data_IF_726814845315
#
_entry.id   IF_726814845315
#
_cell.length_a   1.000
_cell.length_b   1.000
_cell.length_c   1.000
_cell.angle_alpha   90.00
_cell.angle_beta   90.00
_cell.angle_gamma   90.00
#
_symmetry.space_group_name_H-M   'P 1'
#
loop_
_entity.id
_entity.type
_entity.pdbx_description
1 polymer ?
#
# COMPACT_ATOMS: atom_id res chain seq x y z
N UNK A 1 23.68 14.64 23.94
CA UNK A 1 23.19 15.64 22.77
C UNK A 1 21.63 16.10 22.96
N UNK A 2 22.12 17.57 22.63
CA UNK A 2 20.71 18.23 22.58
C UNK A 2 19.79 17.23 21.27
N UNK A 3 18.01 16.71 21.99
CA UNK A 3 17.42 16.20 21.00
C UNK A 3 17.17 17.72 19.80
N UNK A 4 17.91 17.12 18.64
CA UNK A 4 17.49 17.38 17.41
C UNK A 4 15.48 18.61 17.21
N UNK A 5 15.77 19.48 17.29
CA UNK A 5 14.95 20.45 16.96
C UNK A 5 13.36 19.50 15.58
N UNK A 6 12.67 18.79 16.41
CA UNK A 6 11.76 17.64 15.46
C UNK A 6 11.90 18.96 14.05
N UNK A 7 12.06 17.77 13.09
CA UNK A 7 11.17 18.65 11.58
C UNK A 7 9.68 18.38 11.55
N UNK A 8 9.10 19.72 11.65
CA UNK A 8 7.73 19.97 11.29
C UNK A 8 7.05 19.42 9.95
N UNK A 9 6.26 18.99 9.64
CA UNK A 9 4.99 18.58 8.79
C UNK A 9 4.98 20.34 7.76
N UNK A 10 4.75 20.96 8.38
CA UNK A 10 4.65 22.46 7.77
C UNK A 10 6.10 23.11 7.38
N UNK A 11 7.16 22.89 8.09
CA UNK A 11 9.08 22.88 7.13
C UNK A 11 8.72 22.73 6.02
N UNK A 12 8.91 21.06 5.99
CA UNK A 12 8.70 20.16 5.05
C UNK A 12 8.16 20.81 3.57
N UNK A 13 6.73 20.65 3.90
CA UNK A 13 6.19 21.20 2.77
C UNK A 13 5.98 23.13 2.45
N UNK A 14 6.21 23.68 3.70
CA UNK A 14 6.85 24.95 2.84
C UNK A 14 8.55 25.28 1.98
N UNK A 15 9.14 23.97 2.28
CA UNK A 15 10.49 24.00 1.11
C UNK A 15 10.02 22.90 0.04
N UNK A 16 8.91 22.78 -0.45
CA UNK A 16 8.64 22.01 -1.14
C UNK A 16 7.78 22.86 -2.63
N UNK A 17 8.04 22.34 -4.10
CA UNK A 17 6.92 23.19 -4.47
C UNK A 17 5.55 22.54 -4.76
N UNK A 18 4.69 23.83 -4.78
CA UNK A 18 3.02 23.51 -4.62
C UNK A 18 2.56 22.05 -4.95
N UNK A 19 1.62 21.80 -4.47
CA UNK A 19 0.78 20.47 -4.47
C UNK A 19 0.09 20.13 -6.07
N UNK A 20 0.77 19.39 -7.05
CA UNK A 20 0.19 19.56 -8.67
C UNK A 20 -1.30 19.11 -8.15
N UNK A 21 -2.42 19.78 -8.80
CA UNK A 21 -3.50 19.58 -8.53
C UNK A 21 -4.15 19.91 -10.01
N UNK A 22 -5.02 18.56 -10.49
CA UNK A 22 -6.08 18.93 -11.59
C UNK A 22 -7.53 18.69 -11.41
N UNK A 23 -8.39 19.44 -11.23
CA UNK A 23 -9.90 18.51 -10.68
C UNK A 23 -9.82 17.53 -11.73
N UNK A 24 -10.91 16.77 -11.10
CA UNK A 24 -11.06 15.67 -11.31
C UNK A 24 -9.76 14.10 -11.48
N UNK A 25 -8.81 14.21 -10.91
CA UNK A 25 -7.67 13.12 -11.12
C UNK A 25 -8.24 11.82 -10.65
N UNK A 26 -8.58 12.28 -9.31
CA UNK A 26 -9.46 10.51 -8.76
C UNK A 26 -10.37 10.10 -9.92
N UNK A 27 -11.44 10.94 -10.62
CA UNK A 27 -12.34 10.52 -11.55
C UNK A 27 -11.44 9.96 -12.82
N UNK A 28 -10.46 10.71 -13.12
CA UNK A 28 -9.68 9.74 -14.26
C UNK A 28 -9.04 8.84 -14.01
N UNK A 29 -8.46 9.02 -12.60
CA UNK A 29 -8.03 7.28 -12.56
C UNK A 29 -8.89 6.22 -12.37
N UNK A 30 -10.15 6.38 -11.84
CA UNK A 30 -11.33 5.40 -11.38
C UNK A 30 -11.30 5.27 -13.50
N UNK A 31 -11.82 5.93 -14.11
CA UNK A 31 -11.86 5.40 -16.00
C UNK A 31 -10.55 4.97 -16.32
N UNK A 32 -9.48 5.35 -15.66
CA UNK A 32 -8.30 4.22 -16.10
C UNK A 32 -8.28 2.79 -15.87
N UNK A 33 -8.63 2.91 -14.50
CA UNK A 33 -8.84 1.32 -13.99
C UNK A 33 -9.94 0.83 -14.43
N UNK A 34 -11.16 1.05 -15.06
CA UNK A 34 -12.49 0.67 -15.56
C UNK A 34 -12.19 0.41 -16.83
N UNK A 35 -10.90 1.14 -17.93
CA UNK A 35 -10.52 1.32 -18.92
C UNK A 35 -9.59 -0.04 -18.92
N UNK A 36 -8.98 -0.55 -17.94
CA UNK A 36 -8.10 -1.38 -18.00
C UNK A 36 -8.66 -3.36 -17.90
N UNK A 37 -9.65 -3.01 -16.93
CA UNK A 37 -10.04 -4.10 -17.13
C UNK A 37 -9.59 -5.16 -15.83
N UNK A 38 -8.74 -4.77 -15.18
CA UNK A 38 -8.05 -5.30 -14.70
C UNK A 38 -8.72 -5.43 -12.67
N UNK A 39 -8.72 -6.30 -12.44
CA UNK A 39 -9.37 -6.12 -10.93
C UNK A 39 -7.41 -6.13 -10.19
N UNK A 40 -7.78 -5.60 -9.25
CA UNK A 40 -7.03 -5.14 -7.95
C UNK A 40 -7.14 -6.04 -7.02
N UNK A 41 -6.17 -7.04 -6.53
CA UNK A 41 -6.39 -8.09 -5.57
C UNK A 41 -5.35 -7.47 -4.27
N UNK A 42 -5.96 -7.42 -3.17
CA UNK A 42 -5.17 -6.62 -1.92
C UNK A 42 -5.00 -7.46 -0.78
N UNK A 43 -3.94 -8.24 -0.95
CA UNK A 43 -3.59 -8.93 0.37
C UNK A 43 -3.24 -8.14 1.77
N UNK A 44 -4.24 -8.72 2.77
CA UNK A 44 -3.78 -7.33 3.68
C UNK A 44 -3.35 -8.80 4.78
N UNK A 45 -2.37 -8.76 5.28
CA UNK A 45 -1.24 -9.28 6.28
C UNK A 45 -2.23 -8.96 7.67
N UNK A 46 -2.99 -8.04 7.85
CA UNK A 46 -3.59 -7.71 9.43
C UNK A 46 -5.21 -6.99 9.26
N UNK A 47 -6.15 -7.70 10.30
CA UNK A 47 -7.94 -7.27 10.05
C UNK A 47 -7.83 -5.64 9.66
N UNK A 48 -6.82 -5.08 9.83
CA UNK A 48 -7.09 -3.35 10.24
C UNK A 48 -6.94 -2.63 8.59
N UNK A 49 -7.00 -3.85 7.60
CA UNK A 49 -6.16 -3.26 5.83
C UNK A 49 -7.55 -2.34 5.39
N UNK A 50 -8.64 -2.42 5.65
CA UNK A 50 -9.71 -1.95 4.78
C UNK A 50 -9.97 -0.20 5.20
N UNK A 51 -9.26 0.23 5.80
CA UNK A 51 -9.65 1.52 6.91
C UNK A 51 -9.38 2.66 5.95
N UNK A 52 -9.17 2.69 4.65
CA UNK A 52 -9.54 3.91 3.98
C UNK A 52 -10.53 3.88 2.52
N UNK A 53 -11.36 2.38 2.65
CA UNK A 53 -11.95 1.80 1.36
C UNK A 53 -13.16 1.95 1.83
N UNK A 54 -14.12 1.43 1.23
CA UNK A 54 -15.48 1.45 1.51
C UNK A 54 -16.44 0.71 0.35
N UNK A 55 -17.31 -0.27 0.34
CA UNK A 55 -17.94 -0.87 0.06
C UNK A 55 -17.45 -2.12 -1.10
N UNK A 56 -16.56 -2.78 -0.55
CA UNK A 56 -15.68 -3.36 -0.74
C UNK A 56 -15.60 -5.11 -0.36
N UNK A 57 -15.80 -6.22 -1.17
CA UNK A 57 -15.38 -7.19 -0.44
C UNK A 57 -14.45 -7.47 -0.06
N UNK A 58 -14.38 -8.51 1.64
CA UNK A 58 -13.09 -8.66 1.93
C UNK A 58 -13.35 -10.67 2.36
N UNK A 59 -12.29 -10.88 1.50
CA UNK A 59 -12.54 -12.37 1.26
C UNK A 59 -11.53 -13.11 2.51
N UNK A 60 -12.01 -13.76 3.61
CA UNK A 60 -11.48 -14.49 4.74
C UNK A 60 -11.06 -16.08 4.32
N UNK A 61 -11.44 -16.70 2.77
CA UNK A 61 -10.68 -18.09 2.25
C UNK A 61 -10.46 -17.33 0.95
N UNK A 62 -10.29 -17.81 0.13
CA UNK A 62 -9.41 -17.96 -1.13
C UNK A 62 -9.58 -19.41 -1.70
N UNK A 63 -10.27 -19.98 -1.70
CA UNK A 63 -10.48 -20.90 -2.69
C UNK A 63 -10.92 -20.51 -4.40
N UNK A 64 -10.59 -21.64 -5.20
CA UNK A 64 -11.14 -20.83 -6.65
C UNK A 64 -12.52 -20.17 -7.03
N UNK A 65 -13.32 -20.74 -6.47
CA UNK A 65 -14.39 -20.78 -6.41
C UNK A 65 -14.67 -19.30 -6.28
N UNK A 66 -14.72 -19.08 -4.84
CA UNK A 66 -15.09 -17.73 -4.64
C UNK A 66 -14.38 -16.43 -4.99
N UNK A 67 -13.11 -16.87 -5.58
CA UNK A 67 -12.06 -15.89 -6.50
C UNK A 67 -12.95 -15.74 -7.50
N UNK A 68 -13.41 -16.87 -8.32
CA UNK A 68 -14.01 -16.36 -9.64
C UNK A 68 -15.08 -15.71 -9.56
N UNK A 69 -15.86 -15.33 -8.21
CA UNK A 69 -17.04 -14.45 -7.80
C UNK A 69 -16.37 -13.29 -7.75
N UNK A 70 -15.66 -13.24 -6.86
CA UNK A 70 -14.94 -11.79 -6.70
C UNK A 70 -14.04 -11.37 -7.64
N UNK A 71 -13.62 -12.00 -8.88
CA UNK A 71 -13.52 -11.55 -10.15
C UNK A 71 -14.85 -11.02 -11.18
N UNK A 72 -15.97 -12.23 -10.89
CA UNK A 72 -17.05 -11.62 -11.93
C UNK A 72 -17.58 -9.99 -10.93
N UNK A 73 -17.75 -10.09 -9.84
CA UNK A 73 -18.56 -8.83 -9.08
C UNK A 73 -17.75 -7.11 -10.24
N UNK A 74 -18.89 -6.35 -9.86
CA UNK A 74 -18.34 -4.90 -10.80
C UNK A 74 -17.42 -3.95 -10.33
N UNK A 75 -17.34 -4.25 -8.42
CA UNK A 75 -15.92 -3.43 -8.06
C UNK A 75 -14.58 -3.89 -8.34
N UNK A 76 -13.60 -2.85 -8.77
CA UNK A 76 -12.67 -2.92 -9.18
C UNK A 76 -11.57 -3.68 -8.44
N UNK A 77 -11.76 -4.13 -6.96
CA UNK A 77 -10.58 -4.47 -6.16
C UNK A 77 -11.74 -5.54 -5.32
N UNK A 78 -10.69 -6.20 -4.57
CA UNK A 78 -11.11 -7.07 -3.48
C UNK A 78 -9.74 -7.16 -2.98
N UNK A 79 -10.23 -7.61 -1.18
CA UNK A 79 -9.41 -7.97 -0.60
C UNK A 79 -9.39 -9.32 0.18
N UNK A 80 -7.79 -9.90 0.39
CA UNK A 80 -7.59 -11.24 0.81
C UNK A 80 -7.28 -10.63 2.45
N UNK A 81 -7.50 -11.40 3.22
CA UNK A 81 -7.13 -11.10 4.84
C UNK A 81 -6.77 -12.49 4.64
N UNK A 82 -4.96 -11.90 4.88
CA UNK A 82 -4.11 -13.65 4.91
C UNK A 82 -4.02 -13.41 6.74
N UNK A 83 -3.65 -12.71 6.99
CA UNK A 83 -3.25 -12.22 8.79
C UNK A 83 -1.91 -12.73 8.82
N UNK A 84 -1.29 -12.60 7.93
CA UNK A 84 0.65 -13.31 7.71
C UNK A 84 1.38 -12.49 8.67
N UNK A 85 0.78 -11.44 9.21
CA UNK A 85 2.15 -10.59 10.37
C UNK A 85 1.38 -11.75 11.55
N UNK A 86 0.71 -12.19 11.87
CA UNK A 86 0.22 -12.50 13.08
C UNK A 86 0.98 -14.05 13.26
N UNK A 87 1.60 -14.82 11.87
CA UNK A 87 2.07 -15.76 11.67
C UNK A 87 3.89 -15.76 11.53
N UNK A 88 3.73 -17.18 11.32
CA UNK A 88 5.85 -17.47 11.34
C UNK A 88 5.71 -17.11 9.74
N UNK A 89 7.24 -16.85 9.46
CA UNK A 89 7.73 -16.87 8.02
C UNK A 89 7.28 -18.14 6.77
N UNK A 90 7.41 -19.37 7.08
CA UNK A 90 7.27 -20.49 5.94
C UNK A 90 5.50 -20.78 6.31
N UNK A 91 4.20 -20.52 6.70
CA UNK A 91 3.28 -20.19 6.88
C UNK A 91 2.95 -19.35 5.99
N UNK A 92 3.40 -17.77 6.15
CA UNK A 92 3.20 -16.01 5.19
C UNK A 92 3.23 -16.78 4.17
N UNK A 93 4.62 -17.74 3.93
CA UNK A 93 5.45 -18.21 2.59
C UNK A 93 4.51 -19.22 1.84
N UNK A 94 3.84 -20.32 2.45
CA UNK A 94 2.97 -21.06 2.15
C UNK A 94 1.68 -20.29 1.31
N UNK A 95 1.13 -19.79 2.48
CA UNK A 95 -0.27 -18.80 2.49
C UNK A 95 -0.62 -17.87 0.91
N UNK A 96 1.01 -17.16 0.53
CA UNK A 96 1.32 -16.21 -0.66
C UNK A 96 1.16 -17.22 -1.37
N UNK A 97 1.97 -18.50 -1.74
CA UNK A 97 1.81 -19.06 -2.81
C UNK A 97 0.63 -19.88 -3.11
N UNK A 98 -0.25 -19.87 -2.00
CA UNK A 98 -1.45 -20.81 -2.17
C UNK A 98 -2.41 -19.40 -3.13
N UNK A 99 -2.16 -18.82 -2.51
CA UNK A 99 -3.03 -17.48 -2.88
C UNK A 99 -3.00 -17.16 -4.19
N UNK A 100 -1.61 -17.07 -4.65
CA UNK A 100 -1.31 -16.86 -6.20
C UNK A 100 -1.65 -17.39 -7.21
N UNK A 101 -1.49 -19.00 -6.88
CA UNK A 101 -1.90 -19.87 -7.85
C UNK A 101 -3.49 -19.99 -8.01
N UNK A 102 -4.08 -19.90 -6.68
CA UNK A 102 -5.82 -19.86 -6.76
C UNK A 102 -6.05 -18.57 -7.46
N UNK A 103 -5.57 -17.59 -6.81
CA UNK A 103 -5.88 -16.34 -8.02
C UNK A 103 -5.69 -16.31 -9.63
N UNK A 104 -4.30 -17.11 -10.16
CA UNK A 104 -4.17 -17.30 -11.49
C UNK A 104 -5.12 -18.20 -11.77
N UNK A 105 -5.90 -18.98 -11.41
CA UNK A 105 -6.73 -20.18 -11.49
C UNK A 105 -8.11 -19.54 -11.92
N UNK A 106 -8.32 -18.47 -10.86
CA UNK A 106 -9.37 -18.06 -10.78
C UNK A 106 -9.65 -16.49 -12.17
N UNK A 107 -8.48 -15.60 -12.10
CA UNK A 107 -8.21 -14.66 -13.27
C UNK A 107 -8.33 -15.08 -14.94
N UNK A 108 -7.90 -16.93 -15.02
CA UNK A 108 -7.64 -17.14 -15.85
C UNK A 108 -9.12 -17.55 -16.73
N UNK A 109 -9.72 -18.15 -15.60
CA UNK A 109 -11.39 -18.77 -16.03
C UNK A 109 -12.15 -17.63 -16.26
N UNK A 110 -11.87 -16.62 -15.83
CA UNK A 110 -12.98 -15.17 -15.40
C UNK A 110 -12.17 -14.70 -16.84
N UNK A 111 -10.72 -14.61 -17.93
CA UNK A 111 -10.52 -14.04 -18.41
C UNK A 111 -10.10 -12.65 -18.22
N UNK A 112 -9.89 -12.37 -17.00
CA UNK A 112 -9.33 -11.07 -16.52
C UNK A 112 -8.15 -10.42 -16.06
N UNK A 113 -7.52 -9.68 -16.43
CA UNK A 113 -6.20 -9.41 -15.67
C UNK A 113 -6.51 -9.10 -14.65
N UNK A 114 -5.36 -9.26 -13.49
CA UNK A 114 -5.29 -8.24 -12.37
C UNK A 114 -3.98 -8.03 -12.04
N UNK A 115 -3.69 -7.39 -10.76
CA UNK A 115 -2.55 -6.95 -10.15
C UNK A 115 -2.96 -6.92 -8.80
N UNK A 116 -1.64 -8.37 -8.15
CA UNK A 116 -1.44 -8.13 -6.47
C UNK A 116 -1.00 -6.54 -5.92
N UNK A 117 -1.86 -6.14 -5.13
CA UNK A 117 -1.21 -5.37 -3.87
C UNK A 117 -0.74 -5.63 -2.60
N UNK A 118 0.43 -5.96 -2.22
CA UNK A 118 0.60 -6.39 -0.81
C UNK A 118 0.74 -5.19 0.44
N UNK A 119 -0.84 -5.53 1.10
CA UNK A 119 -0.93 -3.86 1.72
C UNK A 119 -0.52 -4.66 3.27
N UNK A 120 0.64 -3.94 3.97
CA UNK A 120 1.03 -4.70 4.92
C UNK A 120 0.91 -3.32 5.98
N UNK A 121 1.87 -3.32 7.31
CA UNK A 121 1.76 -2.12 8.22
C UNK A 121 2.87 -0.90 7.66
N UNK A 122 2.22 0.16 8.12
CA UNK A 122 2.39 1.63 7.81
C UNK A 122 3.65 1.93 8.76
N UNK A 123 4.02 0.90 9.68
CA UNK A 123 4.94 1.43 10.68
C UNK A 123 6.33 0.47 10.22
N UNK A 124 6.29 -0.36 8.87
CA UNK A 124 7.32 -1.78 8.01
C UNK A 124 7.60 -2.87 9.07
N UNK A 125 6.57 -2.67 9.55
CA UNK A 125 6.16 -4.23 10.21
C UNK A 125 5.91 -5.47 8.87
N UNK A 126 5.61 -6.59 8.90
CA UNK A 126 5.69 -7.47 8.21
C UNK A 126 6.44 -8.21 6.80
N UNK A 127 6.24 -9.30 6.84
CA UNK A 127 7.37 -9.99 5.49
C UNK A 127 8.14 -9.53 4.29
N UNK A 128 8.50 -8.34 4.64
CA UNK A 128 8.94 -7.69 3.68
C UNK A 128 10.61 -8.45 3.27
N UNK A 129 11.43 -8.23 2.42
CA UNK A 129 11.14 -9.10 1.36
C UNK A 129 10.40 -10.22 0.88
N UNK A 130 10.07 -11.28 1.53
CA UNK A 130 8.90 -12.78 1.34
C UNK A 130 7.75 -12.58 0.52
N UNK A 131 7.14 -11.80 1.51
CA UNK A 131 6.10 -11.73 0.32
C UNK A 131 6.05 -10.88 -0.97
N UNK A 132 6.59 -10.28 -1.13
CA UNK A 132 6.82 -9.79 -2.44
C UNK A 132 7.40 -10.62 -3.04
N UNK A 133 8.48 -11.40 -3.26
CA UNK A 133 9.06 -11.97 -3.57
C UNK A 133 8.74 -13.40 -3.82
N UNK A 134 7.55 -13.69 -3.52
CA UNK A 134 6.88 -14.88 -3.17
C UNK A 134 5.87 -14.74 -4.60
N UNK A 135 5.24 -13.70 -4.29
CA UNK A 135 3.75 -13.15 -5.37
C UNK A 135 4.49 -13.22 -6.79
N UNK A 136 5.81 -12.34 -6.63
CA UNK A 136 6.52 -12.12 -7.88
C UNK A 136 6.48 -13.52 -8.54
N UNK A 137 7.42 -14.37 -7.97
CA UNK A 137 7.94 -15.83 -8.09
C UNK A 137 6.75 -16.24 -9.08
N UNK A 138 5.81 -16.62 -8.45
CA UNK A 138 4.73 -17.35 -8.35
C UNK A 138 3.65 -16.80 -9.76
N UNK A 139 3.54 -15.59 -9.81
CA UNK A 139 2.65 -15.00 -11.13
C UNK A 139 3.58 -15.05 -12.22
N UNK A 140 5.69 -14.79 -12.05
CA UNK A 140 5.98 -15.06 -13.62
C UNK A 140 6.34 -16.42 -13.64
N UNK A 141 6.17 -17.27 -12.84
CA UNK A 141 6.16 -18.69 -13.14
C UNK A 141 4.30 -19.40 -14.16
N UNK A 142 3.94 -18.37 -13.40
CA UNK A 142 2.22 -19.07 -14.06
C UNK A 142 1.57 -18.12 -15.14
N UNK A 143 2.07 -16.62 -14.86
CA UNK A 143 1.79 -15.60 -16.30
C UNK A 143 3.09 -15.49 -17.27
N UNK A 144 4.62 -16.22 -17.11
CA UNK A 144 5.30 -16.06 -18.53
C UNK A 144 5.95 -14.61 -18.71
N UNK A 145 5.56 -13.97 -17.40
CA UNK A 145 6.13 -12.62 -17.75
C UNK A 145 7.05 -11.90 -16.15
N UNK A 146 7.85 -11.00 -16.38
CA UNK A 146 8.56 -10.57 -15.30
C UNK A 146 8.34 -9.08 -14.98
N UNK A 147 8.35 -8.58 -13.27
CA UNK A 147 8.42 -7.35 -12.65
C UNK A 147 9.27 -6.40 -13.04
N UNK A 148 9.04 -5.11 -13.80
CA UNK A 148 9.77 -4.16 -13.78
C UNK A 148 10.43 -3.47 -12.45
N UNK A 149 9.73 -3.44 -11.58
CA UNK A 149 10.10 -2.78 -10.53
C UNK A 149 9.06 -2.87 -8.93
N UNK A 150 8.88 -2.96 -7.71
CA UNK A 150 8.33 -2.81 -6.92
C UNK A 150 8.34 -1.96 -6.14
N UNK A 151 7.24 -1.30 -5.95
CA UNK A 151 6.92 0.08 -4.89
C UNK A 151 6.65 -0.34 -3.97
N UNK A 152 7.39 0.36 -2.78
CA UNK A 152 7.53 0.53 -1.37
C UNK A 152 6.68 1.73 -1.26
N UNK A 153 5.42 1.73 -0.46
CA UNK A 153 4.84 2.80 -0.65
C UNK A 153 3.67 2.91 0.89
N UNK A 154 4.88 3.41 2.03
CA UNK A 154 4.11 3.14 3.64
C UNK A 154 2.91 3.89 4.03
N UNK A 155 2.63 4.79 3.54
CA UNK A 155 1.65 5.93 3.52
C UNK A 155 0.54 5.55 3.80
N UNK A 156 0.09 6.09 5.32
CA UNK A 156 -1.47 6.12 5.68
C UNK A 156 -1.57 7.32 6.24
N UNK A 157 -2.14 8.69 5.46
CA UNK A 157 -2.20 9.53 5.71
C UNK A 157 -3.57 10.26 6.80
N UNK A 158 -4.47 9.38 6.84
CA UNK A 158 -5.31 9.04 8.45
C UNK A 158 -4.52 8.91 9.80
N UNK A 159 -3.69 8.20 9.84
CA UNK A 159 -2.92 7.75 10.51
C UNK A 159 -1.40 8.54 10.87
N UNK A 160 -1.40 9.64 10.03
CA UNK A 160 -0.16 10.82 9.93
C UNK A 160 1.10 9.92 9.48
N UNK A 161 0.68 8.69 8.39
CA UNK A 161 2.33 7.93 8.51
C UNK A 161 2.32 8.64 7.03
N UNK A 162 3.74 9.08 6.61
CA UNK A 162 4.24 9.80 5.32
C UNK A 162 5.69 9.56 5.29
N UNK A 163 5.95 10.35 3.96
CA UNK A 163 7.40 9.87 3.44
C UNK A 163 7.98 10.99 2.81
N UNK A 164 8.85 12.07 3.55
CA UNK A 164 9.97 13.08 2.88
C UNK A 164 11.49 12.65 2.66
N UNK A 165 11.92 13.02 1.88
CA UNK A 165 13.49 13.01 1.59
C UNK A 165 14.08 11.28 1.75
N UNK A 166 12.59 10.15 1.44
CA UNK A 166 13.00 8.58 1.67
C UNK A 166 12.99 8.82 3.04
N UNK A 167 12.94 9.36 4.10
CA UNK A 167 12.74 8.92 5.16
C UNK A 167 10.61 9.17 5.49
N UNK A 168 10.84 7.89 6.19
CA UNK A 168 9.02 7.73 6.46
C UNK A 168 9.22 7.94 8.19
N UNK A 169 8.02 8.47 8.04
CA UNK A 169 7.59 9.47 9.53
C UNK A 169 6.30 8.82 10.05
N UNK A 170 5.93 9.16 11.33
CA UNK A 170 4.85 9.06 12.06
C UNK A 170 4.64 10.79 12.49
N UNK A 171 3.71 11.03 12.07
CA UNK A 171 3.19 12.49 12.44
C UNK A 171 2.73 12.82 14.09
N UNK A 172 3.20 13.56 15.01
CA UNK A 172 2.73 13.42 16.29
C UNK A 172 2.13 14.80 16.35
N UNK A 173 1.23 15.47 16.30
CA UNK A 173 0.65 16.45 16.52
C UNK A 173 1.77 17.43 15.38
N UNK A 174 2.16 18.55 15.25
CA UNK A 174 3.34 19.30 14.42
C UNK A 174 4.40 18.30 14.09
N UNK A 175 4.74 17.26 15.10
CA UNK A 175 6.41 16.89 14.29
C UNK A 175 5.99 15.56 13.30
N UNK A 176 7.52 15.95 13.12
CA UNK A 176 7.85 13.95 11.99
C UNK A 176 8.83 13.46 12.57
N UNK A 177 8.33 12.54 13.07
CA UNK A 177 9.32 11.41 14.09
C UNK A 177 9.71 10.31 13.45
N UNK A 178 10.87 10.30 12.70
CA UNK A 178 11.36 8.93 12.37
C UNK A 178 10.88 7.64 12.69
N UNK A 179 10.20 6.54 11.75
CA UNK A 179 9.70 5.54 12.12
C UNK A 179 10.53 4.83 12.50
N UNK A 180 11.78 4.42 12.40
CA UNK A 180 13.36 3.59 13.47
C UNK A 180 13.34 4.50 14.83
N UNK A 181 12.84 5.69 15.38
CA UNK A 181 13.15 6.18 16.77
C UNK A 181 11.72 5.86 17.63
N UNK A 182 10.73 5.09 16.70
CA UNK A 182 9.31 4.94 17.57
C UNK A 182 9.57 3.31 17.86
N UNK A 183 8.72 2.67 18.64
CA UNK A 183 8.51 1.61 19.71
C UNK A 183 8.09 0.39 18.54
N UNK A 184 7.73 0.79 17.56
CA UNK A 184 7.74 0.02 16.54
C UNK A 184 8.57 -0.92 15.51
N UNK A 185 9.75 -0.16 15.78
CA UNK A 185 11.26 -0.66 15.11
C UNK A 185 11.54 -1.29 16.13
N UNK A 186 11.14 -1.29 17.34
CA UNK A 186 11.85 -2.35 18.42
C UNK A 186 10.76 -3.73 18.28
N UNK A 187 10.38 -3.71 18.01
CA UNK A 187 9.57 -5.21 17.39
C UNK A 187 10.29 -6.35 17.20
N UNK A 188 9.84 -7.19 18.08
CA UNK A 188 10.80 -8.88 17.85
C UNK A 188 10.95 -9.06 16.73
N UNK A 189 10.01 -9.04 15.98
CA UNK A 189 9.78 -9.89 14.89
C UNK A 189 10.43 -9.55 13.46
N UNK A 190 9.25 -8.07 13.22
CA UNK A 190 10.00 -7.35 12.24
C UNK A 190 10.81 -5.97 12.14
N UNK A 191 11.57 -6.18 13.29
CA UNK A 191 12.29 -4.66 13.82
C UNK A 191 13.12 -4.31 13.04
N UNK A 192 13.22 -2.72 12.76
CA UNK A 192 14.84 -2.52 11.83
C UNK A 192 15.25 -0.80 12.58
N UNK A 193 16.25 -0.81 11.51
CA UNK A 193 17.13 0.09 12.25
C UNK A 193 17.44 1.60 11.34
N UNK A 194 16.24 1.53 10.54
CA UNK A 194 16.67 2.35 9.49
C UNK A 194 15.14 3.01 9.18
N UNK A 195 15.01 4.46 9.10
CA UNK A 195 13.84 5.55 9.09
C UNK A 195 13.73 6.04 7.33
N UNK A 196 15.13 5.61 7.31
CA UNK A 196 15.24 5.96 5.49
C UNK A 196 14.95 4.42 4.69
N UNK A 197 13.63 4.86 3.88
CA UNK A 197 13.25 3.09 2.85
C UNK A 197 14.83 3.07 1.84
N UNK A 198 15.14 3.98 1.65
CA UNK A 198 16.14 2.93 0.70
C UNK A 198 17.17 1.94 1.12
N UNK A 199 17.50 2.72 2.71
CA UNK A 199 18.37 2.12 3.72
C UNK A 199 17.47 0.79 4.33
N UNK A 200 16.36 1.25 4.27
CA UNK A 200 14.98 0.01 4.92
C UNK A 200 15.31 -1.17 3.84
N UNK A 201 15.19 -0.85 2.81
CA UNK A 201 14.97 -2.03 1.54
C UNK A 201 16.37 -2.87 1.70
N UNK A 202 17.74 -2.26 1.84
CA UNK A 202 18.88 -2.58 1.73
C UNK A 202 19.28 -3.73 2.55
N UNK A 203 18.59 -3.16 4.40
CA UNK A 203 18.42 -4.22 5.33
C UNK A 203 17.79 -5.04 5.37
N UNK A 204 16.27 -5.06 5.04
CA UNK A 204 15.73 -6.18 5.22
C UNK A 204 15.92 -6.95 3.80
N UNK A 205 16.55 -6.74 2.88
CA UNK A 205 17.02 -8.07 1.83
C UNK A 205 18.28 -8.69 1.86
N UNK A 206 19.02 -7.85 3.47
CA UNK A 206 20.40 -8.72 3.71
C UNK A 206 21.13 -8.27 2.69
N UNK A 207 21.45 -6.78 1.75
CA UNK A 207 21.88 -5.94 1.06
C UNK A 207 22.03 -6.66 -0.92
N UNK A 208 20.85 -7.64 -1.07
CA UNK A 208 20.48 -8.03 -1.74
C UNK A 208 20.18 -6.66 -3.02
N UNK A 209 19.65 -5.47 -2.84
CA UNK A 209 19.42 -4.49 -2.98
C UNK A 209 20.28 -3.78 -2.58
N UNK A 210 21.44 -2.62 -2.60
CA UNK A 210 21.82 -1.59 -2.08
C UNK A 210 20.77 -0.39 -2.05
N UNK A 211 20.86 0.68 -1.02
CA UNK A 211 20.27 1.74 -1.08
C UNK A 211 20.32 2.73 -2.50
N UNK A 212 21.55 2.74 -2.69
CA UNK A 212 21.88 3.43 -4.41
C UNK A 212 21.54 2.74 -5.44
N UNK A 213 20.82 1.47 -5.60
CA UNK A 213 20.36 1.25 -6.29
C UNK A 213 19.03 1.15 -6.66
N UNK A 214 18.24 1.83 -5.26
CA UNK A 214 16.48 1.74 -5.23
C UNK A 214 16.42 3.39 -6.35
N UNK A 215 15.26 2.79 -6.98
CA UNK A 215 14.26 3.78 -7.88
C UNK A 215 14.29 4.98 -6.80
N UNK A 216 13.97 6.08 -7.13
CA UNK A 216 13.52 7.16 -6.09
C UNK A 216 12.26 7.95 -6.96
N UNK A 217 10.67 8.02 -6.60
CA UNK A 217 9.90 9.02 -6.45
C UNK A 217 10.05 9.75 -5.39
N UNK A 218 10.52 11.21 -5.60
CA UNK A 218 10.81 12.46 -4.95
C UNK A 218 9.15 12.93 -5.03
N UNK A 219 8.84 14.22 -3.85
CA UNK A 219 8.04 14.89 -3.71
C UNK A 219 8.21 16.28 -4.88
N UNK A 220 9.44 16.43 -5.20
CA UNK A 220 9.72 17.53 -6.64
C UNK A 220 9.08 16.64 -8.05
N UNK A 221 9.68 15.03 -8.07
CA UNK A 221 9.31 14.93 -9.17
C UNK A 221 7.64 14.77 -9.20
N UNK A 222 6.90 14.22 -8.09
CA UNK A 222 5.12 14.40 -8.04
C UNK A 222 5.41 15.73 -8.13
N UNK A 223 5.02 15.94 -8.25
CA UNK A 223 4.97 18.07 -7.81
C UNK A 223 5.07 18.87 -9.16
N UNK A 224 5.75 17.59 -9.80
CA UNK A 224 5.89 18.27 -11.63
C UNK A 224 4.84 17.80 -12.20
N UNK A 225 3.72 16.84 -11.85
CA UNK A 225 2.77 15.83 -12.20
C UNK A 225 3.17 14.14 -12.88
N UNK A 226 2.43 13.89 -13.47
CA UNK A 226 2.30 12.56 -13.87
C UNK A 226 3.29 11.89 -14.89
N UNK A 227 3.00 12.92 -16.19
CA UNK A 227 4.48 13.11 -17.05
C UNK A 227 5.84 12.34 -16.28
N UNK A 228 6.21 13.35 -15.78
CA UNK A 228 7.68 13.07 -14.99
C UNK A 228 7.91 11.87 -14.34
N UNK A 229 6.69 11.73 -13.56
CA UNK A 229 7.08 10.44 -12.41
C UNK A 229 6.78 9.13 -13.52
N UNK A 230 5.83 9.58 -14.57
CA UNK A 230 6.10 8.42 -15.50
C UNK A 230 7.42 7.99 -16.26
N UNK A 231 7.88 8.78 -16.40
CA UNK A 231 9.05 8.77 -17.29
C UNK A 231 10.44 8.26 -16.51
N UNK A 232 10.06 8.71 -14.72
CA UNK A 232 10.88 7.38 -14.08
C UNK A 232 10.51 6.56 -14.00
N UNK A 233 9.42 6.30 -14.19
CA UNK A 233 9.41 4.71 -13.78
C UNK A 233 9.64 4.05 -14.77
N UNK A 234 9.05 4.19 -16.01
CA UNK A 234 9.63 3.47 -17.48
C UNK A 234 11.17 3.38 -17.42
N UNK A 235 11.65 3.41 -16.84
CA UNK A 235 13.68 3.58 -16.28
C UNK A 235 13.63 1.77 -15.39
N UNK A 236 12.49 1.74 -14.39
CA UNK A 236 12.34 0.57 -13.65
C UNK A 236 12.85 -0.75 -14.68
N UNK A 237 13.39 -1.63 -13.90
CA UNK A 237 13.87 -3.12 -14.77
C UNK A 237 14.15 -3.95 -13.62
N UNK A 238 14.12 -5.10 -14.07
CA UNK A 238 14.59 -6.14 -13.29
C UNK A 238 14.32 -6.57 -11.94
N UNK A 239 12.34 -5.83 -11.65
CA UNK A 239 12.15 -5.92 -9.93
C UNK A 239 13.02 -4.79 -9.31
N UNK A 240 13.46 -3.98 -9.56
CA UNK A 240 14.29 -2.91 -9.03
C UNK A 240 13.13 -2.17 -7.76
N UNK A 241 13.49 -1.86 -6.72
CA UNK A 241 12.89 -1.53 -5.64
C UNK A 241 12.61 -0.29 -5.89
N UNK A 242 11.35 0.72 -5.64
CA UNK A 242 10.98 1.75 -5.90
C UNK A 242 10.22 2.65 -4.72
N UNK A 243 11.01 3.58 -3.69
CA UNK A 243 11.33 4.10 -2.81
C UNK A 243 9.89 5.63 -3.32
N UNK A 244 8.80 5.10 -2.47
CA UNK A 244 8.00 6.57 -2.62
C UNK A 244 7.67 7.43 -1.47
N UNK A 245 7.96 8.47 -2.20
CA UNK A 245 7.61 9.75 -1.06
C UNK A 245 6.23 10.13 -1.50
N UNK A 246 5.54 10.66 -0.15
CA UNK A 246 4.83 11.27 -0.57
C UNK A 246 3.69 11.46 1.00
N UNK A 247 3.30 13.08 0.76
CA UNK A 247 2.74 13.94 1.73
C UNK A 247 1.00 13.76 2.14
N UNK A 248 0.21 13.62 1.06
CA UNK A 248 -0.55 13.48 0.62
C UNK A 248 -1.65 13.02 -0.17
N UNK A 249 -2.71 12.69 -0.42
CA UNK A 249 -3.84 12.04 -1.48
C UNK A 249 -3.44 13.22 -2.61
N UNK A 250 -3.34 14.34 -2.93
CA UNK A 250 -2.33 15.07 -3.98
C UNK A 250 -1.19 13.98 -4.60
N UNK A 251 -0.46 13.79 -3.56
CA UNK A 251 1.20 13.20 -4.48
C UNK A 251 0.65 11.88 -4.90
N UNK A 252 -0.43 10.94 -4.05
CA UNK A 252 -0.71 9.38 -4.55
C UNK A 252 -1.36 9.89 -5.68
N UNK A 253 -2.68 10.68 -6.11
CA UNK A 253 -3.10 10.55 -7.47
C UNK A 253 -2.22 10.77 -8.57
N UNK A 254 -1.06 11.65 -8.06
CA UNK A 254 -0.32 12.19 -9.65
C UNK A 254 0.66 10.74 -9.46
N UNK A 255 0.77 9.91 -8.69
CA UNK A 255 1.57 8.49 -8.93
C UNK A 255 0.92 7.63 -9.07
N UNK A 256 -1.02 7.30 -8.97
CA UNK A 256 -1.67 6.64 -9.39
C UNK A 256 -1.48 6.65 -11.11
N UNK A 257 -1.75 8.58 -11.18
CA UNK A 257 -2.17 8.46 -12.36
C UNK A 257 -0.56 7.76 -13.55
N UNK A 258 0.52 8.54 -13.22
CA UNK A 258 1.69 7.79 -13.75
C UNK A 258 1.84 6.54 -13.53
N UNK A 259 1.44 5.74 -12.82
CA UNK A 259 1.67 4.29 -12.80
C UNK A 259 -0.16 3.49 -13.93
N UNK A 260 -0.63 4.01 -14.32
CA UNK A 260 -1.52 3.56 -14.92
C UNK A 260 -1.30 3.54 -16.73
N UNK A 261 -0.40 4.94 -16.58
CA UNK A 261 0.15 5.83 -17.31
C UNK A 261 1.54 4.13 -17.96
N UNK A 262 2.08 4.04 -17.37
CA UNK A 262 3.65 3.34 -16.95
C UNK A 262 2.54 1.72 -17.82
N UNK A 263 1.79 1.23 -17.23
CA UNK A 263 1.35 0.08 -17.14
C UNK A 263 0.74 -0.37 -18.19
N UNK A 264 -0.11 0.79 -19.13
CA UNK A 264 -0.55 0.92 -20.44
C UNK A 264 0.83 0.87 -21.32
N UNK A 265 1.63 1.44 -21.25
CA UNK A 265 2.83 1.10 -21.98
C UNK A 265 3.79 -0.02 -21.46
N UNK A 266 3.12 -1.01 -20.92
CA UNK A 266 3.87 -2.64 -21.05
C UNK A 266 4.49 -2.62 -19.78
N UNK A 267 4.76 -1.61 -18.52
CA UNK A 267 5.66 -2.05 -17.40
C UNK A 267 4.33 -2.59 -16.53
N UNK A 268 5.13 -3.66 -15.78
CA UNK A 268 4.69 -4.66 -14.74
C UNK A 268 5.34 -3.99 -12.94
N UNK A 269 4.73 -4.39 -12.43
CA UNK A 269 4.96 -3.51 -11.10
C UNK A 269 4.07 -4.70 -9.85
N UNK A 270 5.06 -4.96 -8.77
CA UNK A 270 4.19 -4.96 -7.85
C UNK A 270 4.53 -4.37 -6.37
N UNK A 271 3.59 -4.30 -5.87
CA UNK A 271 3.07 -2.81 -4.54
C UNK A 271 3.01 -3.82 -3.57
N UNK A 272 4.14 -2.73 -2.21
CA UNK A 272 4.27 -3.55 -1.10
C UNK A 272 3.69 -1.81 -0.05
N UNK A 273 2.77 -1.58 0.27
CA UNK A 273 1.43 -0.64 0.46
C UNK A 273 1.67 -0.87 2.02
N UNK A 274 0.76 0.91 2.58
CA UNK A 274 -0.44 0.51 3.54
C UNK A 274 -1.58 1.31 2.51
N UNK A 275 -2.35 1.54 3.44
CA UNK A 275 -3.28 1.67 3.41
C UNK A 275 -4.27 3.09 2.41
N UNK A 276 -3.23 4.30 2.40
CA UNK A 276 -3.95 5.68 1.50
C UNK A 276 -3.39 4.92 -0.07
N UNK A 277 -2.61 4.58 -0.25
CA UNK A 277 -2.33 3.75 -1.40
C UNK A 277 -3.21 3.61 -2.32
N UNK A 278 -4.04 2.49 -1.72
CA UNK A 278 -5.09 1.52 -2.45
C UNK A 278 -6.45 2.36 -2.88
N UNK A 279 -6.45 3.66 -1.49
CA UNK A 279 -7.66 4.30 -2.13
C UNK A 279 -7.60 4.96 -3.43
N UNK A 280 -6.11 5.85 -3.49
CA UNK A 280 -5.99 6.27 -4.56
C UNK A 280 -5.99 5.33 -6.11
N UNK A 281 -5.28 4.67 -5.64
CA UNK A 281 -4.99 3.52 -7.40
C UNK A 281 -6.46 2.83 -7.45
N UNK A 282 -7.33 2.70 -7.03
CA UNK A 282 -8.56 2.10 -7.30
C UNK A 282 -9.72 3.36 -7.66
N UNK A 283 -9.15 4.56 -7.83
CA UNK A 283 -10.17 5.67 -8.13
C UNK A 283 -10.92 5.95 -6.69
N UNK A 284 -11.24 5.12 -5.64
CA UNK A 284 -11.91 5.58 -4.49
C UNK A 284 -12.52 7.21 -3.92
N UNK A 285 -13.88 7.35 -3.78
CA UNK A 285 -14.00 8.82 -3.91
C UNK A 285 -14.03 8.94 -2.24
N UNK A 286 -13.92 9.70 -1.88
CA UNK A 286 -13.95 10.06 -0.37
C UNK A 286 -15.53 9.80 0.19
N UNK A 287 -15.45 9.39 1.19
CA UNK A 287 -16.66 9.01 2.19
C UNK A 287 -16.71 9.69 3.46
N UNK A 288 -17.66 10.85 3.64
CA UNK A 288 -17.67 10.98 5.40
C UNK A 288 -17.47 9.76 6.09
N UNK A 289 -17.41 10.04 7.75
CA UNK A 289 -17.51 9.02 8.65
C UNK A 289 -18.93 8.54 8.28
N UNK A 290 -19.16 7.73 9.20
CA UNK A 290 -20.65 7.05 9.64
C UNK A 290 -20.80 7.46 10.68
N UNK A 291 -22.15 8.47 10.11
CA UNK A 291 -23.40 9.05 11.27
C UNK A 291 -23.95 7.95 12.39
N UNK A 292 -24.38 8.30 13.83
CA UNK A 292 -24.80 7.35 14.42
C UNK A 292 -25.85 7.00 13.98
N UNK A 293 -26.91 7.91 13.04
CA UNK A 293 -28.11 6.99 12.27
C UNK A 293 -27.66 6.05 11.74
N UNK A 294 -26.62 6.18 11.04
CA UNK A 294 -26.20 4.98 9.91
C UNK A 294 -25.40 3.86 10.73
N UNK A 295 -25.46 3.95 12.17
CA UNK A 295 -25.03 2.96 12.70
C UNK A 295 -25.66 2.42 14.16
N UNK A 296 -26.61 2.80 14.29
CA UNK A 296 -27.81 2.35 15.30
C UNK A 296 -29.10 2.17 14.22
N UNK A 297 -29.10 0.63 13.86
CA UNK A 297 -30.22 0.51 13.44
C UNK A 297 -31.85 0.94 13.90
N UNK A 298 -32.56 1.51 13.04
CA UNK A 298 -33.71 2.81 14.13
C UNK A 298 -34.34 2.20 14.85
N UNK A 299 -33.93 2.78 15.83
CA UNK A 299 -35.53 2.25 16.93
C UNK A 299 -35.65 1.52 18.21
N UNK A 300 -34.67 0.82 18.40
CA UNK A 300 -34.75 0.21 19.16
C UNK A 300 -33.66 0.25 20.41
N UNK A 301 -34.10 0.32 21.48
CA UNK A 301 -33.39 0.60 22.69
C UNK A 301 -32.59 -1.00 22.79
N UNK A 302 -31.27 -0.14 22.43
CA UNK A 302 -30.24 -1.74 22.36
C UNK A 302 -29.69 -1.63 23.86
N UNK A 303 -29.62 -2.87 24.39
CA UNK A 303 -28.88 -3.17 25.54
C UNK A 303 -27.44 -2.89 25.38
N UNK A 304 -27.01 -1.66 24.59
CA UNK A 304 -25.29 -1.59 24.29
C UNK A 304 -24.72 -2.41 23.49
N UNK A 305 -23.04 -2.09 23.25
CA UNK A 305 -22.39 -2.50 22.35
C UNK A 305 -21.39 -3.39 23.37
N UNK A 306 -20.43 -4.41 22.83
CA UNK A 306 -19.35 -5.06 23.17
C UNK A 306 -17.70 -3.69 22.15
N UNK A 307 -16.81 -3.29 23.20
CA UNK A 307 -15.79 -3.16 22.33
C UNK A 307 -14.91 -4.12 23.25
N UNK A 308 -14.03 -4.55 21.70
CA UNK A 308 -13.32 -5.54 21.72
C UNK A 308 -11.85 -4.75 21.53
N UNK A 309 -10.62 -4.39 22.53
CA UNK A 309 -9.72 -3.64 22.27
C UNK A 309 -8.60 -4.55 22.52
N UNK A 310 -7.43 -4.96 21.30
CA UNK A 310 -6.91 -5.84 21.83
C UNK A 310 -5.40 -5.58 20.74
N UNK A 311 -4.90 -4.77 21.48
CA UNK A 311 -3.80 -3.65 21.66
C UNK A 311 -2.82 -3.32 22.60
N UNK A 312 -2.10 -3.84 22.09
CA UNK A 312 -0.41 -3.22 23.02
C UNK A 312 0.19 -1.72 23.18
N UNK A 313 -0.19 -1.27 22.06
CA UNK A 313 0.39 0.15 22.03
C UNK A 313 0.00 1.11 23.21
N UNK A 314 0.31 1.59 23.96
CA UNK A 314 0.16 2.43 24.75
C UNK A 314 -0.89 3.50 24.38
N UNK A 315 -1.18 4.24 23.41
CA UNK A 315 -2.27 5.17 22.68
C UNK A 315 -3.17 4.64 22.57
N UNK A 316 -3.79 3.47 22.29
CA UNK A 316 -4.73 2.95 21.87
C UNK A 316 -5.27 1.22 23.07
N UNK A 317 -4.56 1.16 24.08
CA UNK A 317 -4.93 0.85 25.17
C UNK A 317 -5.56 1.76 26.30
#
# INVERSE_FOLDING_TARGET
MNPTKGVTLAAVAAALPPEWSQPGARERIRQLQQASGRKIIVLDDDPTGVQTVHDIDVLTQWDTELLREAFDAPEPLFYILTNTRGLDAATAERINCEIARNVQAAASAAGKPYTFVSRSDSMLRGYYPLEIDVLAKETEQLGGYSFDGHLIIPAFFEAGRLTAGNVHYMAEQEQLIPVNETEFAADKVFGYANGDLSKWVEEKTEGRWLAADCLVISLELLRSGPEAVTSQLLRAEGNVPIIVNALSYADMDVLSLALLEAEQRGKRYMYRTAASFVKSYAGISERPFLAKEQLVAGGQEGHGGIVVVGSYVQKTT
#
